data_IF_592774573425
#
_entry.id   IF_592774573425
#
_cell.length_a   1.000
_cell.length_b   1.000
_cell.length_c   1.000
_cell.angle_alpha   90.00
_cell.angle_beta   90.00
_cell.angle_gamma   90.00
#
_symmetry.space_group_name_H-M   'P 1'
#
loop_
_entity.id
_entity.type
_entity.pdbx_description
1 polymer ?
#
# COMPACT_ATOMS: atom_id res chain seq x y z
N UNK A 1 20.07 -6.36 -23.35
CA UNK A 1 18.74 -5.77 -23.08
C UNK A 1 18.65 -4.30 -23.18
N UNK A 2 17.69 -3.70 -22.85
CA UNK A 2 17.23 -2.23 -23.32
C UNK A 2 17.85 -1.54 -21.73
N UNK A 3 18.06 -0.36 -22.00
CA UNK A 3 18.00 0.86 -20.84
C UNK A 3 16.95 0.26 -19.68
N UNK A 4 16.50 0.80 -20.60
CA UNK A 4 14.62 0.54 -19.61
C UNK A 4 14.85 -0.98 -18.78
N UNK A 5 14.81 -2.33 -19.32
CA UNK A 5 14.78 -3.18 -18.90
C UNK A 5 15.62 -2.80 -17.35
N UNK A 6 16.65 -2.60 -17.80
CA UNK A 6 17.84 -2.45 -16.67
C UNK A 6 17.68 -1.83 -15.53
N UNK A 7 16.61 -0.69 -15.65
CA UNK A 7 16.80 0.38 -14.58
C UNK A 7 15.43 -0.50 -13.69
N UNK A 8 14.16 -1.33 -15.00
CA UNK A 8 13.06 -1.35 -14.29
C UNK A 8 13.24 -2.95 -12.98
N UNK A 9 14.48 -3.61 -13.26
CA UNK A 9 14.73 -4.69 -12.65
C UNK A 9 15.28 -3.96 -11.58
N UNK A 10 16.37 -3.41 -11.57
CA UNK A 10 17.19 -2.57 -10.39
C UNK A 10 15.96 -2.09 -9.37
N UNK A 11 15.06 -1.58 -9.90
CA UNK A 11 13.70 -1.13 -9.21
C UNK A 11 13.19 -1.94 -8.46
N UNK A 12 12.89 -2.49 -8.96
CA UNK A 12 12.06 -3.85 -8.95
C UNK A 12 12.58 -4.45 -7.96
N UNK A 13 14.06 -5.10 -8.08
CA UNK A 13 14.82 -5.73 -6.80
C UNK A 13 14.64 -4.87 -5.15
N UNK A 14 15.51 -3.38 -5.70
CA UNK A 14 15.42 -2.22 -4.57
C UNK A 14 14.12 -2.49 -3.54
N UNK A 15 12.80 -2.39 -4.70
CA UNK A 15 11.15 -2.37 -3.51
C UNK A 15 10.97 -3.55 -2.84
N UNK A 16 11.59 -5.11 -4.02
CA UNK A 16 10.93 -5.98 -3.12
C UNK A 16 12.03 -6.27 -2.03
N UNK A 17 12.82 -5.43 -1.71
CA UNK A 17 14.47 -5.71 -0.66
C UNK A 17 14.12 -5.45 0.99
N UNK A 18 13.10 -4.21 0.44
CA UNK A 18 12.37 -3.23 1.68
C UNK A 18 11.63 -3.76 2.44
N UNK A 19 10.58 -4.84 1.61
CA UNK A 19 9.27 -5.34 2.11
C UNK A 19 9.45 -5.89 3.63
N UNK A 20 10.43 -6.58 4.14
CA UNK A 20 10.36 -7.11 5.31
C UNK A 20 10.96 -6.16 6.08
N UNK A 21 11.72 -5.40 5.97
CA UNK A 21 12.16 -4.45 7.03
C UNK A 21 11.33 -3.21 7.38
N UNK A 22 10.45 -2.56 6.09
CA UNK A 22 9.09 -2.45 6.05
C UNK A 22 8.38 -2.60 7.13
N UNK A 23 7.74 -3.75 7.26
CA UNK A 23 6.85 -4.72 7.42
C UNK A 23 7.21 -5.12 8.95
N UNK A 24 9.02 -5.05 9.12
CA UNK A 24 8.76 -4.93 11.20
C UNK A 24 9.93 -4.00 11.78
N UNK A 25 9.50 -3.04 10.54
CA UNK A 25 9.92 -1.36 11.67
C UNK A 25 9.05 -0.83 12.17
N UNK A 26 9.28 0.05 13.37
CA UNK A 26 8.20 0.89 13.67
C UNK A 26 7.42 1.95 13.14
N UNK A 27 8.34 2.19 12.18
CA UNK A 27 8.13 3.51 11.57
C UNK A 27 6.56 2.79 10.74
N UNK A 28 5.86 1.78 10.12
CA UNK A 28 5.50 1.27 9.28
C UNK A 28 4.14 0.97 10.55
N UNK A 29 4.89 0.39 11.75
CA UNK A 29 3.97 0.09 12.88
C UNK A 29 2.60 -0.42 12.59
N UNK A 30 2.54 -1.66 12.12
CA UNK A 30 2.12 -2.98 11.69
C UNK A 30 1.10 -3.36 12.78
N UNK A 31 1.64 -3.43 13.89
CA UNK A 31 1.02 -3.93 15.39
C UNK A 31 -0.07 -2.48 15.74
N UNK A 32 0.21 -1.01 15.45
CA UNK A 32 -0.93 0.18 15.83
C UNK A 32 -1.64 -0.30 14.97
N UNK A 33 -0.84 -0.44 13.29
CA UNK A 33 -2.41 -0.75 12.30
C UNK A 33 -3.77 -1.73 13.02
N UNK A 34 -2.83 -2.83 13.16
CA UNK A 34 -3.80 -3.47 13.33
C UNK A 34 -4.68 -3.69 14.94
N UNK A 35 -3.98 -2.85 15.56
CA UNK A 35 -4.88 -2.19 16.84
C UNK A 35 -5.81 -1.44 16.75
N UNK A 36 -6.24 -0.40 14.84
CA UNK A 36 -6.94 0.28 14.71
C UNK A 36 -6.59 1.20 14.44
N UNK A 37 -5.45 1.52 14.28
CA UNK A 37 -4.41 2.98 13.95
C UNK A 37 -4.58 3.34 12.63
N UNK A 38 -4.49 4.67 11.72
CA UNK A 38 -4.52 4.98 10.41
C UNK A 38 -2.90 5.11 10.32
N UNK A 39 -2.70 4.50 9.35
CA UNK A 39 -1.42 5.38 8.49
C UNK A 39 -1.07 6.53 7.58
N UNK A 40 -2.76 6.98 7.53
CA UNK A 40 -2.93 8.43 6.98
C UNK A 40 -2.52 9.50 7.79
N UNK A 41 -1.61 10.43 7.10
CA UNK A 41 -1.18 11.86 7.97
C UNK A 41 -2.48 12.83 7.40
N UNK A 42 -1.81 14.13 8.16
CA UNK A 42 -3.34 14.96 8.01
C UNK A 42 -3.52 15.48 7.42
N UNK A 43 -2.15 15.49 6.28
CA UNK A 43 -2.06 16.13 4.95
C UNK A 43 -2.72 15.26 3.74
N UNK A 44 -2.54 14.10 3.93
CA UNK A 44 -3.40 12.96 3.21
C UNK A 44 -4.96 13.09 3.40
N UNK A 45 -5.53 13.33 4.57
CA UNK A 45 -6.63 13.27 4.97
C UNK A 45 -7.14 14.56 4.89
N UNK A 46 -6.43 16.27 4.86
CA UNK A 46 -6.95 17.10 4.29
C UNK A 46 -7.14 17.44 2.71
N UNK A 47 -6.17 16.51 2.25
CA UNK A 47 -6.42 17.43 0.81
C UNK A 47 -7.17 16.17 -0.02
N UNK A 48 -7.26 15.36 -0.03
CA UNK A 48 -8.76 13.53 -0.55
C UNK A 48 -9.73 14.36 0.35
N UNK A 49 -9.83 14.23 1.17
CA UNK A 49 -11.06 14.69 1.74
C UNK A 49 -12.17 13.62 2.58
N UNK A 50 -13.21 13.69 2.06
CA UNK A 50 -14.10 12.57 2.51
C UNK A 50 -14.54 11.67 1.59
N UNK A 51 -13.61 10.62 1.72
CA UNK A 51 -14.36 9.55 0.74
C UNK A 51 -15.45 8.63 0.93
N UNK A 52 -16.17 9.10 1.63
CA UNK A 52 -17.59 7.72 2.39
C UNK A 52 -18.20 7.38 0.73
N UNK A 53 -17.92 5.97 0.77
CA UNK A 53 -19.22 5.37 -0.83
C UNK A 53 -18.54 6.04 -2.02
N UNK A 54 -17.07 6.34 -1.77
CA UNK A 54 -16.37 6.85 -3.44
C UNK A 54 -15.54 6.03 -3.52
N UNK A 55 -15.31 5.54 -5.00
CA UNK A 55 -14.17 4.25 -5.49
C UNK A 55 -13.01 5.24 -5.56
N UNK A 56 -11.99 4.77 -5.09
CA UNK A 56 -10.52 5.56 -4.69
C UNK A 56 -9.30 4.35 -5.07
N UNK A 57 -8.39 4.86 -5.98
CA UNK A 57 -7.39 4.10 -6.38
C UNK A 57 -6.10 4.58 -6.08
N UNK A 58 -5.44 3.63 -5.48
CA UNK A 58 -4.41 4.39 -4.52
C UNK A 58 -3.11 3.83 -5.11
N UNK A 59 -2.32 4.24 -6.21
CA UNK A 59 -1.28 3.85 -6.57
C UNK A 59 0.27 4.01 -5.29
N UNK A 60 0.80 3.01 -5.85
CA UNK A 60 2.36 2.53 -4.83
C UNK A 60 1.66 2.56 -3.69
N UNK A 61 0.97 0.88 -3.32
CA UNK A 61 -0.33 1.31 -2.21
C UNK A 61 1.29 0.39 -1.40
N UNK A 62 1.96 0.02 -1.59
CA UNK A 62 3.42 -1.28 -1.06
C UNK A 62 2.57 -2.34 -0.23
N UNK A 63 2.53 -2.26 1.08
CA UNK A 63 1.98 -3.65 1.45
C UNK A 63 0.28 -2.91 2.31
N UNK A 64 0.25 -2.09 1.80
CA UNK A 64 -1.18 -1.59 1.51
C UNK A 64 -2.19 -0.47 2.66
N UNK A 65 -1.42 -0.62 3.97
CA UNK A 65 -1.53 -0.03 5.35
C UNK A 65 -2.31 1.00 4.97
N UNK A 66 -2.10 2.12 4.00
CA UNK A 66 -2.77 3.57 3.71
C UNK A 66 -3.82 2.71 2.79
N UNK A 67 -4.01 1.86 1.75
CA UNK A 67 -5.07 1.55 1.15
C UNK A 67 -6.35 0.85 2.12
N UNK A 68 -5.85 0.07 3.11
CA UNK A 68 -6.69 0.06 4.16
C UNK A 68 -7.59 0.67 5.08
N UNK A 69 -6.48 1.39 5.24
CA UNK A 69 -6.68 2.79 6.17
C UNK A 69 -7.79 4.07 5.43
N UNK A 70 -7.84 3.86 3.92
CA UNK A 70 -8.86 5.01 3.00
C UNK A 70 -10.12 4.05 3.26
N UNK A 71 -10.11 2.46 3.03
CA UNK A 71 -11.36 1.39 3.10
C UNK A 71 -12.04 1.68 4.61
N UNK A 72 -11.45 1.77 5.74
CA UNK A 72 -11.69 1.93 6.80
C UNK A 72 -12.34 3.48 7.39
N UNK A 73 -12.04 4.59 6.46
CA UNK A 73 -13.02 6.12 6.14
C UNK A 73 -14.10 5.94 4.97
N UNK A 74 -14.13 4.10 4.33
CA UNK A 74 -15.87 4.32 3.68
C UNK A 74 -15.61 4.46 2.34
N UNK A 75 -14.15 4.31 1.95
CA UNK A 75 -13.50 4.45 0.22
C UNK A 75 -13.87 2.73 -0.19
N UNK A 76 -14.59 2.70 -1.27
CA UNK A 76 -14.21 1.70 -1.93
C UNK A 76 -12.79 1.60 -2.97
N UNK A 77 -11.74 0.75 -2.10
CA UNK A 77 -10.64 0.90 -2.56
C UNK A 77 -9.78 0.03 -3.34
N UNK A 78 -9.05 0.19 -4.25
CA UNK A 78 -8.34 -0.29 -5.65
C UNK A 78 -6.62 -0.43 -5.25
N UNK A 79 -5.64 -1.32 -4.45
CA UNK A 79 -4.65 -0.91 -4.57
C UNK A 79 -3.70 -1.11 -5.73
N UNK A 80 -3.04 -0.26 -5.97
CA UNK A 80 -2.42 -0.76 -7.21
C UNK A 80 -0.37 -0.93 -6.47
N UNK A 81 0.36 -2.21 -6.48
CA UNK A 81 1.64 -2.11 -6.05
C UNK A 81 2.89 -2.43 -7.38
N UNK A 82 3.74 -2.28 -7.21
CA UNK A 82 4.95 -2.29 -8.67
C UNK A 82 5.78 -3.56 -8.17
N UNK A 83 5.96 -4.45 -6.76
CA UNK A 83 6.35 -5.12 -6.64
C UNK A 83 5.60 -6.41 -6.76
N UNK A 84 6.64 -7.78 -6.58
CA UNK A 84 6.27 -9.09 -6.47
C UNK A 84 5.82 -9.61 -4.77
N UNK A 85 6.65 -9.21 -4.09
CA UNK A 85 6.62 -9.86 -2.53
C UNK A 85 5.43 -10.16 -2.20
N UNK A 86 4.22 -9.01 -2.72
CA UNK A 86 2.64 -8.93 -2.17
C UNK A 86 1.67 -10.60 -3.08
N UNK A 87 2.81 -11.10 -3.86
CA UNK A 87 1.58 -11.91 -4.16
C UNK A 87 1.99 -13.40 -2.90
N UNK A 88 2.43 -13.27 -2.41
CA UNK A 88 2.76 -14.61 -1.59
C UNK A 88 2.10 -14.76 -0.55
N UNK A 89 1.53 -12.94 -0.02
CA UNK A 89 0.85 -13.45 1.01
C UNK A 89 -0.80 -13.45 0.60
N UNK A 90 -1.26 -14.24 1.34
CA UNK A 90 -2.64 -14.85 0.40
C UNK A 90 -3.56 -13.92 0.38
N UNK A 91 -3.64 -13.84 -1.22
CA UNK A 91 -4.82 -13.16 -1.52
C UNK A 91 -6.10 -13.30 -1.58
N UNK A 92 -7.06 -12.85 -0.83
CA UNK A 92 -8.79 -13.08 -1.20
C UNK A 92 -8.11 -12.65 -2.51
N UNK A 93 -8.15 -13.05 -3.43
CA UNK A 93 -8.82 -13.01 -4.95
C UNK A 93 -9.23 -11.44 -5.04
N UNK A 94 -9.30 -10.43 -5.90
CA UNK A 94 -10.28 -9.36 -5.64
C UNK A 94 -10.36 -8.85 -4.20
N UNK A 95 -10.15 -8.16 -3.31
CA UNK A 95 -10.58 -7.54 -2.46
C UNK A 95 -10.72 -6.61 -3.16
N UNK A 96 -11.78 -5.94 -3.69
CA UNK A 96 -13.00 -5.00 -3.14
C UNK A 96 -13.15 -5.30 -1.77
N UNK A 97 -12.35 -3.80 -1.46
CA UNK A 97 -12.83 -3.99 0.20
C UNK A 97 -14.20 -3.54 0.53
#
# INVERSE_FOLDING_TARGET
>A
MTEFGIYKDINLHYWDSLVEGHYTSEFYDVKGFIAGDSRLDTIELNEVGDVTGKSLLHMQCHFGLSSLSWARLGAEVTGVAFFRQFQSLPRRKSLKI
#
